data_IF_877018040959
#
_entry.id   IF_877018040959
#
_cell.length_a   1.000
_cell.length_b   1.000
_cell.length_c   1.000
_cell.angle_alpha   90.00
_cell.angle_beta   90.00
_cell.angle_gamma   90.00
#
_symmetry.space_group_name_H-M   'P 1'
#
loop_
_entity.id
_entity.type
_entity.pdbx_description
1 polymer ?
#
# COMPACT_ATOMS: atom_id res chain seq x y z
N UNK A 1 -8.24 -36.05 2.48
CA UNK A 1 -7.69 -34.94 1.78
C UNK A 1 -8.46 -35.36 0.16
N UNK A 2 -9.13 -34.05 0.12
CA UNK A 2 -10.06 -34.34 -1.04
C UNK A 2 -9.41 -33.72 -2.54
N UNK A 3 -9.21 -34.39 -3.22
CA UNK A 3 -8.31 -34.09 -4.48
C UNK A 3 -9.52 -33.17 -5.28
N UNK A 4 -9.04 -32.05 -5.45
CA UNK A 4 -9.92 -31.14 -6.53
C UNK A 4 -9.31 -31.52 -7.90
N UNK A 5 -9.85 -31.92 -9.04
CA UNK A 5 -9.20 -31.58 -10.71
C UNK A 5 -9.03 -30.44 -10.80
N UNK A 6 -8.52 -30.15 -12.02
CA UNK A 6 -7.42 -28.93 -12.56
C UNK A 6 -8.85 -28.09 -13.09
N UNK A 7 -10.18 -28.39 -13.65
CA UNK A 7 -10.71 -27.88 -13.95
C UNK A 7 -11.73 -27.54 -12.92
N UNK A 8 -11.76 -27.99 -12.18
CA UNK A 8 -12.69 -27.74 -10.57
C UNK A 8 -11.55 -26.18 -10.16
N UNK A 9 -10.40 -26.44 -10.06
CA UNK A 9 -9.47 -25.49 -9.50
C UNK A 9 -9.52 -24.07 -10.41
N UNK A 10 -9.83 -24.42 -12.00
CA UNK A 10 -10.05 -23.05 -12.88
C UNK A 10 -11.28 -22.83 -12.56
N UNK A 11 -12.54 -23.27 -12.40
CA UNK A 11 -13.77 -23.00 -12.27
C UNK A 11 -14.08 -22.18 -10.61
N UNK A 12 -13.64 -22.33 -10.06
CA UNK A 12 -13.55 -21.81 -8.76
C UNK A 12 -12.53 -20.67 -9.39
N UNK A 13 -11.55 -20.77 -9.24
CA UNK A 13 -10.45 -19.17 -10.03
C UNK A 13 -11.39 -18.21 -10.43
N UNK A 14 -11.94 -18.43 -11.62
CA UNK A 14 -13.11 -17.79 -12.32
C UNK A 14 -14.51 -16.84 -11.41
N UNK A 15 -14.84 -17.65 -10.36
CA UNK A 15 -15.87 -17.48 -9.44
C UNK A 15 -15.67 -16.82 -8.51
N UNK A 16 -14.31 -16.83 -8.12
CA UNK A 16 -13.61 -16.17 -7.22
C UNK A 16 -13.32 -14.43 -7.53
N UNK A 17 -12.82 -14.78 -8.70
CA UNK A 17 -12.49 -12.95 -9.05
C UNK A 17 -13.81 -12.22 -9.14
N UNK A 18 -14.56 -12.70 -9.44
CA UNK A 18 -16.14 -12.02 -9.69
C UNK A 18 -16.92 -11.49 -8.73
N UNK A 19 -16.57 -12.31 -7.56
CA UNK A 19 -17.36 -12.15 -6.36
C UNK A 19 -16.36 -11.46 -5.30
N UNK A 20 -15.20 -11.20 -5.55
CA UNK A 20 -13.75 -10.74 -5.14
C UNK A 20 -14.24 -9.21 -5.81
N UNK A 21 -14.72 -9.21 -6.86
CA UNK A 21 -14.67 -8.00 -7.42
C UNK A 21 -16.07 -7.06 -7.37
N UNK A 22 -16.84 -8.34 -6.75
CA UNK A 22 -18.65 -7.34 -6.64
C UNK A 22 -18.28 -6.97 -4.79
N UNK A 23 -17.56 -7.89 -3.59
CA UNK A 23 -17.23 -6.99 -2.70
C UNK A 23 -16.81 -6.02 -2.72
N UNK A 24 -15.32 -5.66 -3.22
CA UNK A 24 -14.77 -5.01 -3.27
C UNK A 24 -15.77 -3.10 -3.65
N UNK A 25 -16.90 -3.53 -4.47
CA UNK A 25 -17.52 -2.75 -5.03
C UNK A 25 -18.38 -2.64 -4.05
N UNK A 26 -19.09 -3.37 -3.35
CA UNK A 26 -19.73 -3.08 -2.13
C UNK A 26 -19.37 -2.41 -0.56
N UNK A 27 -18.18 -3.04 -0.60
CA UNK A 27 -16.89 -2.65 0.34
C UNK A 27 -17.22 -0.58 0.07
N UNK A 28 -16.69 -0.14 -1.36
CA UNK A 28 -16.74 0.99 -2.00
C UNK A 28 -17.91 1.89 -1.47
N UNK A 29 -19.01 1.11 -1.89
CA UNK A 29 -20.24 1.68 -1.57
C UNK A 29 -20.74 2.40 -0.28
N UNK A 30 -20.86 1.12 0.38
CA UNK A 30 -20.69 1.48 1.78
C UNK A 30 -19.91 2.59 2.46
N UNK A 31 -18.58 2.50 1.98
CA UNK A 31 -18.00 3.55 2.62
C UNK A 31 -18.11 4.97 1.58
N UNK A 32 -18.95 4.82 0.82
CA UNK A 32 -19.46 6.49 0.32
C UNK A 32 -20.69 6.41 1.37
N UNK A 33 -21.46 5.48 1.51
CA UNK A 33 -22.92 5.81 2.06
C UNK A 33 -22.88 6.38 3.90
N UNK A 34 -21.64 5.47 4.36
CA UNK A 34 -21.07 6.16 5.41
C UNK A 34 -19.75 7.63 5.27
N UNK A 35 -20.34 8.00 4.91
CA UNK A 35 -19.27 9.44 4.57
C UNK A 35 -17.37 8.83 5.34
N UNK A 36 -17.10 7.56 4.76
CA UNK A 36 -15.81 7.34 4.80
C UNK A 36 -15.33 8.11 3.60
N UNK A 37 -14.87 9.24 3.68
CA UNK A 37 -14.16 9.38 2.70
C UNK A 37 -12.41 9.21 2.78
N UNK A 38 -12.14 8.45 1.69
CA UNK A 38 -10.51 7.92 2.00
C UNK A 38 -9.31 9.07 1.93
N UNK A 39 -10.05 10.46 1.57
CA UNK A 39 -9.48 11.65 1.87
C UNK A 39 -9.55 12.24 3.45
N UNK A 40 -8.35 12.80 4.07
CA UNK A 40 -8.46 13.73 5.47
C UNK A 40 -9.32 14.95 5.09
N UNK A 41 -10.77 14.77 5.98
CA UNK A 41 -11.35 15.84 6.08
C UNK A 41 -10.78 17.18 6.98
N UNK A 42 -9.63 16.98 7.86
CA UNK A 42 -9.34 17.72 8.44
C UNK A 42 -7.58 18.28 8.32
N UNK A 43 -7.17 19.04 8.56
CA UNK A 43 -5.21 19.34 8.22
C UNK A 43 -4.90 18.30 9.33
N UNK A 44 -3.49 17.63 9.57
CA UNK A 44 -2.75 16.79 10.69
C UNK A 44 -2.86 18.09 11.67
N UNK A 45 -3.00 17.20 12.98
CA UNK A 45 -2.23 17.69 14.22
C UNK A 45 -0.89 18.12 13.74
N UNK A 46 -0.41 19.20 14.48
CA UNK A 46 1.06 19.11 14.84
C UNK A 46 1.87 17.22 15.52
N UNK A 47 0.89 17.07 16.83
CA UNK A 47 1.29 15.61 16.94
C UNK A 47 1.07 14.41 16.06
N UNK A 48 0.35 14.66 14.95
CA UNK A 48 0.08 13.19 13.97
C UNK A 48 0.83 14.05 12.92
N UNK A 49 1.47 15.06 12.42
CA UNK A 49 2.74 15.09 11.75
C UNK A 49 4.10 14.78 12.32
N UNK A 50 4.15 14.95 13.84
CA UNK A 50 5.65 14.41 14.28
C UNK A 50 5.38 12.65 14.37
N UNK A 51 4.38 12.34 14.17
CA UNK A 51 4.23 10.80 14.17
C UNK A 51 4.64 10.15 12.76
N UNK A 52 3.74 10.37 11.92
CA UNK A 52 4.24 10.42 10.80
C UNK A 52 5.47 10.61 10.26
N UNK A 53 6.53 11.82 10.30
CA UNK A 53 7.53 12.25 10.12
C UNK A 53 8.67 11.08 11.25
N UNK A 54 8.26 10.64 12.59
CA UNK A 54 8.97 9.43 13.12
C UNK A 54 9.05 8.71 12.27
N UNK A 55 7.83 7.92 11.70
CA UNK A 55 7.54 6.83 11.27
C UNK A 55 8.49 6.84 9.99
N UNK A 56 8.08 7.82 9.17
CA UNK A 56 8.72 7.90 7.81
C UNK A 56 9.97 7.89 7.76
N UNK A 57 11.16 8.33 8.94
CA UNK A 57 12.08 8.39 9.23
C UNK A 57 13.03 6.74 9.31
N UNK A 58 11.88 6.24 10.21
CA UNK A 58 11.98 4.83 10.42
C UNK A 58 11.93 3.78 8.91
N UNK A 59 10.80 3.81 8.60
CA UNK A 59 10.98 3.37 7.11
C UNK A 59 12.43 3.89 5.94
N UNK A 60 12.38 5.44 6.08
CA UNK A 60 13.82 5.43 5.03
C UNK A 60 15.12 4.82 5.86
N UNK A 61 15.29 4.74 6.68
CA UNK A 61 16.50 4.04 7.98
C UNK A 61 16.47 2.38 7.52
N UNK A 62 15.14 2.03 7.18
CA UNK A 62 15.23 0.65 6.62
C UNK A 62 15.29 0.65 5.44
N UNK A 63 14.85 1.30 4.78
CA UNK A 63 15.16 0.86 3.24
C UNK A 63 16.65 2.00 2.68
N UNK A 64 17.47 2.64 3.38
CA UNK A 64 19.09 2.68 3.69
C UNK A 64 19.42 1.38 3.91
N UNK A 65 19.00 0.84 4.96
CA UNK A 65 19.74 -0.45 5.45
C UNK A 65 19.52 -1.53 4.18
N UNK A 66 18.57 -1.92 3.79
CA UNK A 66 18.38 -2.52 2.53
C UNK A 66 19.14 -2.32 1.36
N UNK A 67 19.81 -1.22 1.52
CA UNK A 67 20.39 -0.68 -0.40
C UNK A 67 19.63 -0.24 -1.05
N UNK A 68 18.28 0.03 -0.67
CA UNK A 68 17.29 0.82 -1.69
C UNK A 68 17.16 1.88 -1.73
N UNK A 69 17.64 2.77 -0.80
CA UNK A 69 18.54 4.10 -0.66
C UNK A 69 19.93 4.37 -1.07
N UNK A 70 20.37 4.48 -1.69
CA UNK A 70 21.95 5.16 -2.37
C UNK A 70 21.68 6.80 -2.55
N UNK A 71 22.79 7.24 -1.01
CA UNK A 71 22.82 8.73 -1.08
C UNK A 71 23.71 9.03 -2.10
N UNK A 72 23.59 9.71 -3.33
CA UNK A 72 25.01 9.71 -4.04
C UNK A 72 25.52 11.28 -4.27
N UNK A 73 26.16 11.44 -2.88
CA UNK A 73 27.59 12.91 -2.46
C UNK A 73 28.49 12.86 -3.33
N UNK A 74 28.91 13.26 -4.63
CA UNK A 74 29.51 13.64 -5.37
C UNK A 74 29.95 15.04 -5.30
N UNK A 75 31.05 16.07 -5.42
CA UNK A 75 30.82 17.30 -5.62
C UNK A 75 30.25 17.94 -6.69
N UNK A 76 29.26 18.66 -6.53
CA UNK A 76 28.61 19.29 -7.73
C UNK A 76 27.14 18.57 -7.93
N UNK A 77 26.97 16.77 -7.03
CA UNK A 77 25.56 16.47 -6.87
C UNK A 77 25.47 15.96 -6.03
N UNK A 78 24.05 16.12 -5.74
CA UNK A 78 23.51 15.22 -4.46
C UNK A 78 21.90 15.35 -4.96
N UNK A 79 22.32 13.84 -5.33
CA UNK A 79 21.20 12.89 -5.59
C UNK A 79 20.38 11.84 -4.39
N UNK A 80 19.61 11.57 -4.25
CA UNK A 80 19.18 10.14 -3.69
C UNK A 80 18.11 9.64 -4.47
N UNK A 81 19.33 8.17 -4.98
CA UNK A 81 18.13 7.08 -5.76
C UNK A 81 18.03 6.05 -4.96
N UNK A 82 16.29 6.11 -5.01
CA UNK A 82 14.88 5.29 -4.66
C UNK A 82 14.86 3.58 -5.46
N UNK A 83 15.71 2.65 -5.01
CA UNK A 83 15.05 1.27 -6.01
C UNK A 83 13.55 0.90 -5.38
N UNK A 84 12.62 1.03 -6.30
CA UNK A 84 11.41 -0.44 -5.70
C UNK A 84 10.38 1.06 -5.73
N UNK A 85 10.65 2.25 -5.71
CA UNK A 85 9.09 3.03 -5.82
C UNK A 85 8.59 3.37 -7.64
#
# INVERSE_FOLDING_TARGET
>A
MRNFSYEELQKRLQNISSEVDNQVRDFSNLTVDEEWSRKRTRARTLDEQKALDFACRGYIRNLMKEGKIIYINTPGERRMKIDGL
#
